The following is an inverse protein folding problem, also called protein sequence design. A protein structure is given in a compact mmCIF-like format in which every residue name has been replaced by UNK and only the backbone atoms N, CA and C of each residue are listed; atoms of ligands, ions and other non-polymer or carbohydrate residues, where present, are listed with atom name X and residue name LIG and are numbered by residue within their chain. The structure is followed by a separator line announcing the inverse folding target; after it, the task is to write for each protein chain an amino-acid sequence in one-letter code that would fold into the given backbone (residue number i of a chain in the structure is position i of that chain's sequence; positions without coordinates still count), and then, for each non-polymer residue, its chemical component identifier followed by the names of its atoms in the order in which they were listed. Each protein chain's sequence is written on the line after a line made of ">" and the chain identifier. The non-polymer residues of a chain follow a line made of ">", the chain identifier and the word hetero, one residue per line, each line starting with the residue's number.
data_IF_577286249076
#
_entry.id   IF_577286249076
#
_cell.length_a   1.000
_cell.length_b   1.000
_cell.length_c   1.000
_cell.angle_alpha   90.00
_cell.angle_beta   90.00
_cell.angle_gamma   90.00
#
_symmetry.space_group_name_H-M   'P 1'
#
loop_
_entity.id
_entity.type
_entity.pdbx_description
1 polymer ?
#
# COMPACT_ATOMS: atom_id res chain seq x y z
N UNK A 1 27.25 11.82 -5.87
CA UNK A 1 25.85 11.89 -5.74
C UNK A 1 24.99 10.78 -5.07
N UNK A 2 24.29 10.63 -3.74
CA UNK A 2 23.09 9.60 -3.63
C UNK A 2 22.28 9.50 -5.32
N UNK A 3 22.46 8.03 -6.14
CA UNK A 3 21.06 7.99 -6.59
C UNK A 3 19.74 8.35 -6.30
N UNK A 4 18.94 9.17 -6.48
CA UNK A 4 17.48 9.64 -6.64
C UNK A 4 17.13 8.24 -6.60
N UNK A 5 16.02 8.08 -5.72
CA UNK A 5 14.57 6.49 -6.10
C UNK A 5 13.93 6.82 -6.67
N UNK A 6 13.73 6.25 -7.96
CA UNK A 6 12.84 6.63 -8.78
C UNK A 6 11.41 6.19 -8.52
N UNK A 7 10.49 6.52 -8.37
CA UNK A 7 9.21 5.92 -8.02
C UNK A 7 7.79 6.39 -8.91
N UNK A 8 6.80 4.85 -8.76
CA UNK A 8 5.63 5.76 -9.55
C UNK A 8 4.45 5.21 -8.47
N UNK A 9 3.63 5.99 -9.05
CA UNK A 9 2.30 5.79 -8.05
C UNK A 9 1.28 5.06 -8.88
N UNK A 10 0.38 4.25 -8.55
CA UNK A 10 -0.32 3.93 -9.46
C UNK A 10 -1.93 4.11 -8.50
N UNK A 11 -2.82 4.97 -8.96
CA UNK A 11 -4.18 5.41 -7.99
C UNK A 11 -3.65 6.71 -7.79
N UNK A 12 -3.02 7.72 -8.10
CA UNK A 12 -2.00 8.49 -7.86
C UNK A 12 -3.47 9.60 -7.48
N UNK A 13 -4.56 9.37 -8.04
CA UNK A 13 -5.58 10.24 -8.49
C UNK A 13 -6.45 10.08 -7.50
N UNK A 14 -6.78 9.34 -5.93
CA UNK A 14 -7.39 8.29 -5.15
C UNK A 14 -6.37 9.58 -3.51
N UNK A 15 -7.51 9.25 -3.06
CA UNK A 15 -7.12 10.52 -1.27
C UNK A 15 -5.89 10.09 -1.18
N UNK A 16 -5.51 8.53 -0.83
CA UNK A 16 -4.41 8.01 -0.49
C UNK A 16 -3.08 7.90 -1.57
N UNK A 17 -3.11 8.43 -2.92
CA UNK A 17 -2.53 8.54 -3.98
C UNK A 17 -2.05 10.13 -3.99
N UNK A 18 -2.67 10.66 -3.60
CA UNK A 18 -2.73 12.30 -3.37
C UNK A 18 -1.62 12.57 -2.34
N UNK A 19 -2.03 11.85 -1.36
CA UNK A 19 -1.60 12.12 -0.27
C UNK A 19 -0.07 11.24 -0.05
N UNK A 20 0.53 10.29 -0.58
CA UNK A 20 1.43 9.77 -0.98
C UNK A 20 1.88 10.82 -2.16
N UNK A 21 1.37 11.31 -2.76
CA UNK A 21 2.11 12.16 -4.00
C UNK A 21 2.89 13.46 -3.21
N UNK A 22 2.33 13.60 -2.17
CA UNK A 22 2.46 15.03 -1.20
C UNK A 22 3.92 14.78 -0.45
N UNK A 23 3.50 13.41 -0.05
CA UNK A 23 4.54 13.65 1.08
C UNK A 23 5.75 12.94 0.19
N UNK A 24 5.95 12.08 -1.23
CA UNK A 24 6.96 11.73 -1.23
C UNK A 24 7.68 13.24 -2.48
N UNK A 25 6.83 13.84 -2.92
CA UNK A 25 7.16 15.21 -3.48
C UNK A 25 8.49 15.89 -2.39
N UNK A 26 8.36 15.94 -1.10
CA UNK A 26 8.51 16.63 -0.18
C UNK A 26 10.18 15.37 0.27
N UNK A 27 10.02 14.12 -0.46
CA UNK A 27 11.52 13.27 0.57
C UNK A 27 12.66 13.82 -0.87
N UNK A 28 13.43 13.67 0.18
CA UNK A 28 15.06 14.18 -0.51
C UNK A 28 15.57 13.29 -1.50
N UNK A 29 15.09 12.22 -1.24
CA UNK A 29 16.08 11.10 -2.06
C UNK A 29 14.73 10.39 -2.84
N UNK A 30 13.48 10.77 -3.23
CA UNK A 30 12.79 10.25 -4.10
C UNK A 30 12.44 11.04 -5.05
N UNK A 31 12.04 10.78 -6.06
CA UNK A 31 12.01 11.42 -7.40
C UNK A 31 10.64 10.75 -8.12
N UNK A 32 9.10 11.18 -7.63
CA UNK A 32 7.92 10.54 -8.85
C UNK A 32 8.02 10.64 -10.43
N UNK A 33 7.98 9.55 -10.79
CA UNK A 33 8.51 9.86 -12.81
C UNK A 33 7.03 9.81 -13.46
N UNK A 34 6.22 9.33 -12.35
CA UNK A 34 4.64 9.27 -13.29
C UNK A 34 3.71 8.80 -12.56
N UNK A 35 2.51 9.09 -12.48
CA UNK A 35 0.93 9.18 -12.04
C UNK A 35 -0.12 8.05 -12.50
N UNK A 36 0.16 7.16 -12.24
CA UNK A 36 -0.87 6.02 -12.99
C UNK A 36 -2.57 6.51 -12.58
N UNK A 37 -3.30 6.75 -13.19
CA UNK A 37 -4.95 6.92 -12.96
C UNK A 37 -5.63 6.12 -13.84
N UNK A 38 -6.41 5.77 -13.89
CA UNK A 38 -7.68 4.59 -14.90
C UNK A 38 -8.90 6.13 -15.47
N UNK A 39 -9.24 6.77 -14.32
CA UNK A 39 -9.62 8.01 -14.40
C UNK A 39 -9.43 9.29 -15.06
N UNK A 40 -8.29 9.18 -15.32
CA UNK A 40 -7.80 10.84 -15.78
C UNK A 40 -6.85 10.24 -16.70
N UNK A 41 -6.94 9.62 -17.31
CA UNK A 41 -5.48 9.18 -18.51
C UNK A 41 -5.23 10.47 -19.70
N UNK A 42 -4.09 10.82 -19.51
CA UNK A 42 -3.96 12.06 -20.49
C UNK A 42 -4.28 13.36 -19.70
N UNK A 43 -4.83 13.65 -18.77
CA UNK A 43 -4.98 14.98 -17.85
C UNK A 43 -3.80 14.92 -17.44
N UNK A 44 -3.79 16.58 -17.10
CA UNK A 44 -2.63 16.97 -16.24
C UNK A 44 -3.07 16.66 -14.52
N UNK A 45 -1.81 16.23 -13.75
CA UNK A 45 -2.60 16.09 -12.48
C UNK A 45 -3.21 17.14 -11.77
N UNK A 46 -2.81 18.69 -12.06
CA UNK A 46 -2.98 19.90 -11.64
C UNK A 46 -4.26 19.69 -11.92
N UNK A 47 -4.94 19.51 -12.76
CA UNK A 47 -6.26 19.20 -13.29
C UNK A 47 -7.46 18.84 -12.46
N UNK A 48 -6.46 17.76 -11.59
CA UNK A 48 -7.41 16.92 -10.87
C UNK A 48 -7.45 17.30 -9.51
N UNK A 49 -6.47 18.00 -9.28
CA UNK A 49 -5.71 18.42 -8.35
C UNK A 49 -4.94 19.88 -7.75
N UNK A 50 -6.17 21.21 -8.01
CA UNK A 50 -5.50 22.50 -8.02
C UNK A 50 -4.72 22.93 -7.48
N UNK A 51 -4.67 22.41 -6.40
CA UNK A 51 -3.30 22.50 -5.19
C UNK A 51 -2.10 22.09 -5.39
N UNK A 52 -2.49 21.32 -6.53
CA UNK A 52 -0.86 20.74 -7.61
C UNK A 52 -0.50 21.81 -8.58
N UNK A 53 -1.17 23.45 -8.71
CA UNK A 53 -1.07 23.68 -10.28
C UNK A 53 0.47 24.33 -9.86
N UNK A 54 0.76 24.70 -11.00
CA UNK A 54 2.28 25.09 -11.27
C UNK A 54 3.41 24.25 -10.17
N UNK A 55 2.99 22.94 -9.55
CA UNK A 55 4.08 21.97 -8.98
C UNK A 55 4.07 20.79 -9.31
N UNK A 56 2.97 20.11 -10.37
CA UNK A 56 3.05 19.04 -10.77
C UNK A 56 2.01 19.53 -12.39
N UNK A 57 3.35 19.79 -13.33
CA UNK A 57 2.99 19.55 -14.72
C UNK A 57 2.40 18.34 -15.71
N UNK A 58 2.82 17.07 -15.26
CA UNK A 58 2.96 15.86 -15.32
C UNK A 58 1.15 15.52 -15.60
N UNK A 59 1.31 14.77 -17.17
CA UNK A 59 0.14 14.08 -17.18
C UNK A 59 -0.33 12.46 -16.33
N UNK A 60 -1.17 12.03 -16.05
CA UNK A 60 -1.50 11.16 -15.60
C UNK A 60 -1.84 9.91 -16.90
N UNK A 61 -0.72 8.70 -16.64
CA UNK A 61 -0.87 7.66 -17.84
C UNK A 61 -1.36 6.44 -17.10
N UNK A 62 -2.35 5.93 -17.85
CA UNK A 62 -2.58 4.53 -17.75
C UNK A 62 -2.15 3.58 -16.79
N UNK A 63 -2.10 2.34 -15.91
CA UNK A 63 -2.23 1.92 -14.79
C UNK A 63 -1.50 0.69 -14.92
N UNK A 64 -0.98 0.72 -17.03
CA UNK A 64 -0.21 -0.63 -17.46
C UNK A 64 1.03 -1.02 -16.49
N UNK A 65 1.53 -2.03 -15.84
CA UNK A 65 2.38 -1.92 -14.63
C UNK A 65 3.78 -2.86 -15.67
N UNK A 66 3.56 -3.83 -16.53
CA UNK A 66 4.04 -4.37 -17.49
C UNK A 66 5.08 -3.44 -18.04
N UNK A 67 4.78 -2.07 -18.79
CA UNK A 67 5.34 -1.01 -19.08
C UNK A 67 5.76 -0.09 -18.37
N UNK A 68 5.50 0.19 -17.15
CA UNK A 68 5.56 1.46 -16.04
C UNK A 68 6.77 1.23 -15.36
N UNK A 69 6.95 -0.84 -15.21
CA UNK A 69 7.50 -1.40 -14.11
C UNK A 69 9.30 -1.00 -14.07
N UNK A 70 9.44 -0.80 -16.06
CA UNK A 70 11.12 -0.98 -16.01
C UNK A 70 11.62 0.55 -16.10
N UNK A 71 11.08 1.18 -15.76
CA UNK A 71 10.66 3.10 -15.71
C UNK A 71 11.40 3.55 -14.22
N UNK A 72 11.15 2.59 -12.80
CA UNK A 72 11.29 2.97 -11.62
C UNK A 72 11.66 1.93 -11.12
N UNK A 73 12.29 2.40 -10.17
CA UNK A 73 12.72 1.50 -8.55
C UNK A 73 11.92 1.37 -7.67
N UNK A 74 10.85 1.38 -7.39
CA UNK A 74 9.63 1.16 -6.61
C UNK A 74 7.88 2.07 -6.86
N UNK A 75 7.03 0.78 -7.34
CA UNK A 75 5.95 1.35 -7.30
C UNK A 75 5.08 1.49 -5.96
N UNK A 76 4.16 2.31 -6.02
CA UNK A 76 3.05 2.12 -4.75
C UNK A 76 1.77 1.88 -5.54
N UNK A 77 1.37 1.01 -5.24
CA UNK A 77 -0.69 0.74 -5.64
C UNK A 77 -1.55 1.16 -4.41
N UNK A 78 -1.95 2.33 -4.72
CA UNK A 78 -3.05 2.92 -3.84
C UNK A 78 -4.31 2.53 -4.61
N UNK A 79 -4.60 1.37 -4.62
CA UNK A 79 -6.02 1.26 -5.84
C UNK A 79 -6.92 0.29 -4.51
N UNK A 80 -7.90 0.01 -5.04
CA UNK A 80 -8.97 -1.26 -4.00
C UNK A 80 -8.29 -2.55 -4.45
N UNK A 81 -8.25 -3.31 -3.06
CA UNK A 81 -8.39 -4.82 -3.28
C UNK A 81 -8.81 -5.44 -4.58
N UNK A 82 -7.98 -6.63 -4.93
CA UNK A 82 -7.88 -7.34 -5.86
C UNK A 82 -7.56 -6.71 -7.29
N UNK A 83 -6.81 -5.56 -7.31
CA UNK A 83 -6.19 -4.97 -8.43
C UNK A 83 -4.69 -5.51 -8.73
N UNK A 84 -4.34 -5.35 -7.50
CA UNK A 84 -2.67 -5.92 -7.65
C UNK A 84 -2.59 -7.26 -8.21
N UNK A 85 -3.46 -7.94 -6.95
CA UNK A 85 -3.45 -9.29 -7.27
C UNK A 85 -3.73 -9.98 -8.62
N UNK A 86 -4.96 -8.75 -9.27
CA UNK A 86 -5.36 -9.17 -10.51
C UNK A 86 -4.11 -8.88 -11.65
N UNK A 87 -3.04 -8.93 -11.48
CA UNK A 87 -2.20 -7.79 -12.75
C UNK A 87 -0.71 -8.64 -12.27
N UNK A 88 -0.06 -8.38 -10.81
CA UNK A 88 1.10 -8.77 -10.48
C UNK A 88 1.53 -10.01 -10.98
N UNK A 89 2.83 -10.11 -11.64
CA UNK A 89 3.65 -11.01 -12.01
C UNK A 89 5.08 -10.97 -11.72
N UNK A 90 5.66 -12.77 -12.01
CA UNK A 90 7.03 -12.88 -11.57
C UNK A 90 7.96 -11.78 -12.15
N UNK A 91 7.38 -11.22 -13.61
CA UNK A 91 8.26 -10.49 -14.39
C UNK A 91 8.33 -9.21 -13.83
N UNK A 92 7.31 -8.44 -13.44
CA UNK A 92 6.79 -7.44 -12.70
C UNK A 92 7.97 -7.26 -11.48
N UNK A 93 7.80 -8.29 -10.20
CA UNK A 93 8.30 -8.34 -9.16
C UNK A 93 10.05 -7.96 -9.38
N UNK A 94 10.61 -8.64 -10.78
CA UNK A 94 12.10 -8.91 -10.90
C UNK A 94 12.65 -7.18 -11.33
N UNK A 95 11.71 -6.72 -12.20
CA UNK A 95 11.69 -5.35 -12.34
C UNK A 95 11.96 -4.29 -11.51
N UNK A 96 10.84 -4.07 -10.34
CA UNK A 96 10.76 -3.06 -9.52
C UNK A 96 10.14 -3.80 -7.88
N UNK A 97 10.25 -3.06 -7.15
CA UNK A 97 9.82 -3.14 -6.04
C UNK A 97 8.52 -2.50 -5.68
N UNK A 98 7.90 -3.35 -5.20
CA UNK A 98 6.29 -2.89 -5.08
C UNK A 98 5.76 -2.88 -3.17
N UNK A 99 5.42 -1.60 -3.19
CA UNK A 99 4.31 -1.25 -1.75
C UNK A 99 3.30 -1.35 -1.69
N UNK A 100 2.19 -1.99 -1.89
CA UNK A 100 0.68 -1.98 -2.05
C UNK A 100 -0.13 -1.92 -0.78
N UNK A 101 -0.80 -0.44 -0.89
CA UNK A 101 -1.70 -0.36 -0.27
C UNK A 101 -3.09 -0.87 0.30
N UNK A 102 -3.48 -2.04 -0.98
CA UNK A 102 -4.57 -2.86 -0.68
C UNK A 102 -4.35 -3.60 0.56
N UNK A 103 -5.31 -4.59 0.65
CA UNK A 103 -5.18 -5.85 1.64
C UNK A 103 -4.91 -7.45 0.91
N UNK A 104 -4.15 -7.23 -0.43
CA UNK A 104 -4.23 -8.15 -1.12
C UNK A 104 -3.06 -9.24 -0.84
N UNK A 105 -2.02 -8.58 -0.11
CA UNK A 105 -0.79 -9.48 0.71
C UNK A 105 -0.66 -9.47 1.65
N UNK A 106 -1.97 -8.57 2.49
CA UNK A 106 -1.91 -8.53 4.18
C UNK A 106 -1.95 -10.08 4.67
N UNK A 107 -2.48 -10.73 4.06
CA UNK A 107 -3.19 -12.13 5.51
C UNK A 107 -2.67 -13.14 4.39
N UNK A 108 -1.79 -14.32 5.27
CA UNK A 108 -1.21 -15.57 4.92
C UNK A 108 -1.95 -16.47 4.47
N UNK A 109 -3.30 -16.63 4.63
CA UNK A 109 -4.37 -17.49 4.98
C UNK A 109 -5.24 -16.80 3.69
N UNK A 110 -5.46 -17.78 2.27
CA UNK A 110 -6.13 -17.16 1.40
C UNK A 110 -7.54 -17.38 1.59
N UNK A 111 -8.15 -18.60 2.27
CA UNK A 111 -9.17 -18.64 2.80
C UNK A 111 -9.99 -17.58 3.71
N UNK A 112 -8.80 -16.62 4.60
CA UNK A 112 -9.43 -16.15 5.07
C UNK A 112 -9.53 -14.92 4.27
N UNK A 113 -8.40 -14.63 3.67
CA UNK A 113 -8.62 -13.45 2.77
C UNK A 113 -9.80 -13.16 2.19
N UNK A 114 -10.25 -14.41 1.11
CA UNK A 114 -11.78 -14.61 0.74
C UNK A 114 -12.44 -14.44 1.32
N UNK A 115 -12.95 -15.00 2.65
CA UNK A 115 -13.37 -14.73 3.48
C UNK A 115 -14.27 -13.83 3.88
N UNK A 116 -13.39 -12.66 4.15
CA UNK A 116 -13.15 -11.38 4.50
C UNK A 116 -13.76 -10.21 3.48
N UNK A 117 -12.50 -10.49 2.27
CA UNK A 117 -13.12 -9.01 1.29
C UNK A 117 -13.96 -9.45 0.35
N UNK A 118 -14.53 -11.35 0.13
CA UNK A 118 -15.22 -11.75 -0.63
C UNK A 118 -14.77 -11.11 -2.04
N UNK A 119 -13.48 -10.92 -2.44
CA UNK A 119 -12.77 -11.37 -3.60
C UNK A 119 -11.74 -12.81 -3.55
N UNK A 120 -11.95 -13.35 -4.74
CA UNK A 120 -11.02 -14.39 -5.03
C UNK A 120 -9.56 -13.95 -5.29
N UNK A 121 -8.40 -14.43 -4.08
CA UNK A 121 -7.09 -14.10 -4.52
C UNK A 121 -6.49 -14.65 -6.16
N UNK A 122 -6.52 -13.60 -6.42
CA UNK A 122 -5.93 -14.41 -8.31
C UNK A 122 -4.43 -14.69 -8.43
N UNK A 123 -3.40 -13.74 -7.47
CA UNK A 123 -2.10 -14.52 -6.96
C UNK A 123 -1.49 -14.92 -5.87
N UNK A 124 -2.14 -16.05 -5.39
CA UNK A 124 -1.73 -16.19 -3.53
C UNK A 124 -0.40 -17.11 -4.37
N UNK A 125 0.28 -17.38 -5.34
CA UNK A 125 1.75 -17.35 -5.14
C UNK A 125 2.54 -16.85 -4.68
N UNK A 126 2.44 -15.48 -4.72
CA UNK A 126 3.19 -14.28 -3.89
C UNK A 126 3.07 -13.85 -2.25
N UNK A 127 1.97 -14.27 -2.03
CA UNK A 127 1.63 -14.27 -0.50
C UNK A 127 2.87 -14.35 0.44
N UNK A 128 3.31 -15.49 0.28
CA UNK A 128 4.27 -16.09 1.24
C UNK A 128 5.62 -15.16 1.31
N UNK A 129 6.38 -14.77 -0.49
CA UNK A 129 7.28 -13.90 -0.39
C UNK A 129 7.01 -12.09 0.42
N UNK A 130 5.25 -12.24 0.39
CA UNK A 130 4.99 -10.13 1.00
C UNK A 130 5.48 -10.18 2.47
N UNK A 131 6.29 -8.96 2.25
CA UNK A 131 6.60 -8.34 3.81
C UNK A 131 5.14 -7.49 4.48
N UNK A 132 4.92 -7.71 5.66
CA UNK A 132 4.05 -6.98 6.11
C UNK A 132 4.67 -5.38 6.46
N UNK A 133 4.65 -4.71 6.01
CA UNK A 133 5.09 -3.08 6.06
C UNK A 133 4.86 -2.74 7.53
N UNK A 134 4.69 -3.04 8.29
CA UNK A 134 5.01 -2.52 9.60
C UNK A 134 6.32 -1.87 9.92
N UNK A 135 6.85 -0.99 9.77
CA UNK A 135 8.50 -0.37 9.43
C UNK A 135 8.87 -0.69 10.90
N UNK A 136 8.03 -0.32 12.17
CA UNK A 136 8.57 -0.23 13.15
C UNK A 136 8.95 -1.61 13.96
N UNK A 137 8.04 -3.10 13.57
CA UNK A 137 8.31 -4.40 13.90
C UNK A 137 9.47 -4.95 12.81
N UNK A 138 9.33 -4.41 11.40
CA UNK A 138 9.71 -5.35 9.99
C UNK A 138 10.23 -4.81 9.11
N UNK A 139 11.26 -3.63 9.95
CA UNK A 139 12.32 -2.79 9.25
C UNK A 139 13.47 -3.61 8.37
N UNK A 140 13.98 -4.81 9.18
CA UNK A 140 15.15 -5.16 8.20
C UNK A 140 14.45 -5.92 7.48
N UNK A 141 13.23 -6.99 7.31
CA UNK A 141 12.82 -7.72 6.35
C UNK A 141 12.59 -6.71 5.30
N UNK A 142 11.92 -5.49 5.56
CA UNK A 142 11.21 -4.46 4.76
C UNK A 142 12.24 -4.32 3.28
N UNK A 143 13.60 -3.79 4.07
CA UNK A 143 14.61 -3.83 3.67
C UNK A 143 14.67 -4.74 2.06
N UNK A 144 15.35 -6.04 2.35
CA UNK A 144 15.03 -6.74 1.32
C UNK A 144 13.69 -7.28 0.35
N UNK A 145 12.53 -6.76 0.52
CA UNK A 145 11.73 -7.33 -0.29
C UNK A 145 11.64 -6.41 -1.18
N UNK A 146 10.66 -7.69 -1.95
CA UNK A 146 10.16 -7.21 -3.51
C UNK A 146 9.44 -6.46 -3.57
N UNK A 147 8.29 -7.35 -2.53
CA UNK A 147 6.45 -6.87 -1.97
C UNK A 147 6.25 -6.84 -0.52
N UNK A 148 5.88 -5.38 -0.76
CA UNK A 148 5.79 -4.84 0.34
C UNK A 148 4.05 -4.61 0.54
N UNK A 149 3.47 -5.70 1.83
CA UNK A 149 2.00 -5.26 2.06
C UNK A 149 1.85 -4.31 3.30
N UNK A 150 1.67 -3.59 2.52
CA UNK A 150 1.14 -1.62 3.92
C UNK A 150 0.40 -2.08 4.49
N UNK A 151 0.83 -1.98 5.63
CA UNK A 151 -0.93 -2.19 7.04
C UNK A 151 -1.79 -1.38 7.10
N UNK A 152 -2.64 -1.66 7.26
CA UNK A 152 -4.23 -0.38 7.04
C UNK A 152 -4.01 0.09 8.51
N UNK A 153 -4.63 1.34 8.65
CA UNK A 153 -4.40 2.21 9.48
C UNK A 153 -5.10 1.80 11.02
N UNK A 154 -5.95 1.14 11.02
CA UNK A 154 -6.87 0.18 12.36
C UNK A 154 -5.59 -0.52 12.77
N UNK A 155 -5.47 -1.24 11.70
CA UNK A 155 -4.26 -2.24 12.47
C UNK A 155 -3.00 -1.83 12.46
N UNK A 156 -2.69 -0.95 12.37
CA UNK A 156 -1.39 -0.45 12.67
C UNK A 156 -1.29 -0.04 14.27
N UNK A 157 -2.72 0.97 14.54
CA UNK A 157 -2.75 1.75 16.01
C UNK A 157 -3.02 0.76 16.72
N UNK A 158 -3.69 -0.45 16.25
CA UNK A 158 -3.51 -1.73 17.38
C UNK A 158 -2.63 -2.47 17.62
N UNK A 159 -1.75 -2.64 16.82
CA UNK A 159 -0.40 -3.30 16.69
C UNK A 159 0.42 -2.24 17.66
N UNK A 160 0.68 -1.29 17.18
CA UNK A 160 1.62 -0.26 17.85
C UNK A 160 1.19 -0.01 19.24
N UNK A 161 0.15 -0.06 19.58
CA UNK A 161 -0.44 -0.01 21.02
C UNK A 161 -0.44 -0.97 21.76
N UNK A 162 -1.00 -2.08 21.04
CA UNK A 162 -0.32 -3.53 22.09
C UNK A 162 1.01 -4.04 22.25
N UNK A 163 1.65 -4.09 21.23
CA UNK A 163 2.68 -4.96 20.18
C UNK A 163 4.39 -4.79 22.03
N UNK A 164 4.41 -3.26 22.43
CA UNK A 164 5.01 -2.71 23.43
C UNK A 164 5.15 -3.88 24.79
N UNK A 165 3.38 -3.91 25.19
CA UNK A 165 2.84 -4.55 26.42
C UNK A 165 3.03 -6.29 25.99
N UNK A 166 2.19 -6.85 24.94
CA UNK A 166 2.84 -7.88 24.64
C UNK A 166 4.64 -8.66 25.06
N UNK A 167 5.03 -7.83 24.12
CA UNK A 167 6.92 -8.00 24.29
C UNK A 167 7.35 -8.04 25.98
N UNK A 168 6.57 -7.06 26.57
CA UNK A 168 6.86 -7.07 27.81
C UNK A 168 6.61 -7.80 28.84
N UNK A 169 5.42 -8.95 28.23
CA UNK A 169 4.93 -9.88 28.79
C UNK A 169 3.82 -9.44 29.92
N UNK A 170 3.57 -7.78 29.95
CA UNK A 170 2.54 -6.99 30.77
C UNK A 170 1.07 -7.05 29.91
N UNK A 171 0.58 -7.80 28.84
CA UNK A 171 -0.24 -8.19 28.41
C UNK A 171 -1.36 -9.42 29.37
N UNK A 172 -2.27 -9.15 29.84
CA UNK A 172 -3.08 -10.58 30.56
C UNK A 172 -3.60 -11.17 29.14
N UNK A 173 -4.26 -12.12 29.10
CA UNK A 173 -5.05 -12.94 27.97
C UNK A 173 -6.18 -12.41 28.29
N UNK A 174 -7.05 -11.15 27.85
CA UNK A 174 -8.34 -11.33 28.18
C UNK A 174 -8.98 -11.45 27.15
N UNK A 175 -10.18 -12.40 26.96
CA UNK A 175 -10.71 -12.64 25.56
C UNK A 175 -12.07 -11.29 25.99
N UNK A 176 -11.60 -10.40 25.10
CA UNK A 176 -12.61 -8.93 25.03
C UNK A 176 -14.05 -9.79 24.63
N UNK A 177 -14.58 -10.39 25.84
CA UNK A 177 -16.22 -10.72 26.31
C UNK A 177 -16.96 -10.39 25.06
N UNK A 178 -18.18 -10.70 25.30
CA UNK A 178 -19.53 -10.02 24.23
C UNK A 178 -20.02 -9.05 24.63
N UNK A 179 -19.94 -8.73 26.00
CA UNK A 179 -19.99 -7.51 27.35
C UNK A 179 -20.22 -6.39 26.17
N UNK A 180 -18.53 -6.52 25.33
CA UNK A 180 -18.10 -5.09 24.91
C UNK A 180 -18.20 -5.11 23.51
N UNK A 181 -19.46 -6.11 22.76
CA UNK A 181 -20.22 -5.58 21.70
C UNK A 181 -21.49 -5.21 21.71
N UNK A 182 -22.07 -5.70 23.04
CA UNK A 182 -23.59 -4.88 23.40
C UNK A 182 -23.84 -3.59 23.71
N UNK A 183 -22.10 -3.16 24.42
CA UNK A 183 -21.92 -1.77 25.06
C UNK A 183 -21.88 -0.74 24.07
N UNK A 184 -21.81 -1.06 22.68
CA UNK A 184 -20.95 -0.04 21.40
C UNK A 184 -22.34 -0.27 20.52
N UNK A 185 -24.08 -0.28 21.32
CA UNK A 185 -25.34 -0.50 20.15
C UNK A 185 -25.63 0.46 19.57
N UNK A 186 -26.06 0.43 18.75
CA UNK A 186 -25.86 1.50 17.57
C UNK A 186 -26.89 2.62 17.68
N UNK A 187 -27.08 3.40 18.78
CA UNK A 187 -27.36 4.57 18.55
C UNK A 187 -26.14 5.74 19.11
N UNK A 188 -25.21 5.56 17.96
CA UNK A 188 -24.37 6.22 17.72
C UNK A 188 -24.23 6.85 16.32
#
# INVERSE_FOLDING_TARGET
>A
MRKMIKAGIIGATGYAGNELVRILMGHKEVEIKWYGSRSYIDKKYAEVYQNMFEIVDDVCLDDNMDELASQVDVIFTATPQGFLAGVLTEDILNKVKIIDLSADFRIKDVSVYEKWYKIEHKSPQFIEEAVYGLCEINRDKVKGARLIANPGCYTTCSILTAYPLVKEGRSEERRVGKECRSRWSPYH
#
